data_IF_914970417159
#
_entry.id   IF_914970417159
#
_cell.length_a   1.000
_cell.length_b   1.000
_cell.length_c   1.000
_cell.angle_alpha   90.00
_cell.angle_beta   90.00
_cell.angle_gamma   90.00
#
_symmetry.space_group_name_H-M   'P 1'
#
loop_
_entity.id
_entity.type
_entity.pdbx_description
1 polymer ?
#
# COMPACT_ATOMS: atom_id res chain seq x y z
N UNK A 1 2.85 28.96 4.00
CA UNK A 1 2.97 28.38 2.18
C UNK A 1 4.01 27.24 2.07
N UNK A 2 3.35 26.21 1.55
CA UNK A 2 4.48 25.43 0.87
C UNK A 2 5.60 25.86 -0.16
N UNK A 3 6.35 25.34 0.12
CA UNK A 3 7.57 25.28 -1.06
C UNK A 3 7.78 24.95 -2.26
N UNK A 4 8.50 25.42 -2.95
CA UNK A 4 8.46 24.33 -4.50
C UNK A 4 8.94 22.90 -3.84
N UNK A 5 9.98 22.43 -3.19
CA UNK A 5 10.14 21.65 -2.95
C UNK A 5 8.97 20.55 -2.37
N UNK A 6 8.16 21.21 -1.57
CA UNK A 6 6.71 20.88 -0.81
C UNK A 6 5.89 20.46 -1.95
N UNK A 7 5.88 21.09 -2.60
CA UNK A 7 4.75 21.00 -4.07
C UNK A 7 5.18 19.57 -5.06
N UNK A 8 6.78 19.80 -4.94
CA UNK A 8 7.08 18.45 -5.54
C UNK A 8 7.08 17.20 -4.75
N UNK A 9 6.95 17.18 -3.47
CA UNK A 9 6.92 15.97 -2.69
C UNK A 9 5.53 15.63 -2.97
N UNK A 10 4.11 16.70 -2.31
CA UNK A 10 2.97 16.47 -2.74
C UNK A 10 2.74 15.81 -4.35
N UNK A 11 2.90 16.42 -5.10
CA UNK A 11 2.61 15.76 -6.29
C UNK A 11 3.01 14.51 -6.67
N UNK A 12 4.04 13.76 -6.21
CA UNK A 12 4.75 12.54 -5.83
C UNK A 12 4.03 11.44 -5.06
N UNK A 13 3.32 12.17 -4.30
CA UNK A 13 2.52 11.06 -3.38
C UNK A 13 1.93 9.96 -3.65
N UNK A 14 1.38 8.90 -2.85
CA UNK A 14 1.60 7.16 -3.40
C UNK A 14 0.05 7.23 -3.88
N UNK A 15 -0.60 7.53 -2.93
CA UNK A 15 -2.20 7.52 -3.18
C UNK A 15 -3.17 8.57 -3.42
N UNK A 16 -3.25 8.22 -4.69
CA UNK A 16 -4.84 9.84 -5.37
C UNK A 16 -5.87 8.98 -4.72
N UNK A 17 -6.63 10.28 -4.13
CA UNK A 17 -8.23 9.38 -3.78
C UNK A 17 -8.46 9.48 -1.97
N UNK A 18 -7.21 9.27 -1.61
CA UNK A 18 -6.53 9.46 -0.53
C UNK A 18 -6.35 10.13 0.85
N UNK A 19 -6.97 10.99 1.58
CA UNK A 19 -6.14 11.97 2.48
C UNK A 19 -6.73 11.47 4.11
N UNK A 20 -6.24 12.38 5.07
CA UNK A 20 -6.89 12.11 6.39
C UNK A 20 -6.80 14.12 6.65
N UNK A 21 -7.95 14.26 7.13
CA UNK A 21 -7.94 15.85 8.17
C UNK A 21 -8.49 15.42 9.15
N UNK A 22 -7.79 16.34 10.26
CA UNK A 22 -7.76 16.17 11.74
C UNK A 22 -8.19 17.79 12.01
N UNK A 23 -9.17 18.05 12.90
CA UNK A 23 -9.21 19.04 13.32
C UNK A 23 -9.14 18.90 15.00
N UNK A 24 -7.66 20.09 14.85
CA UNK A 24 -6.94 19.75 16.80
C UNK A 24 -7.49 21.48 16.88
N UNK A 25 -7.47 20.87 18.72
CA UNK A 25 -7.86 21.91 19.53
C UNK A 25 -6.47 22.33 20.20
N UNK A 26 -6.50 23.61 20.75
CA UNK A 26 -5.44 23.75 21.91
C UNK A 26 -5.94 22.96 23.23
N UNK A 27 -4.76 21.97 23.86
CA UNK A 27 -4.87 21.18 25.02
C UNK A 27 -3.68 22.71 25.86
N UNK A 28 -2.72 23.08 25.18
CA UNK A 28 -2.05 24.13 26.20
C UNK A 28 -1.30 25.31 25.29
N UNK A 29 -0.64 25.90 25.65
CA UNK A 29 -0.78 26.89 24.93
C UNK A 29 0.65 26.32 24.25
N UNK A 30 0.72 25.96 22.61
CA UNK A 30 1.47 25.53 22.00
C UNK A 30 1.78 24.41 21.86
N UNK A 31 0.32 23.51 22.38
CA UNK A 31 0.53 21.98 21.91
C UNK A 31 -0.91 21.94 21.67
N UNK A 32 -1.10 21.36 20.76
CA UNK A 32 -2.74 20.89 20.11
C UNK A 32 -2.76 19.29 20.04
N UNK A 33 -3.71 18.84 19.85
CA UNK A 33 -4.26 17.41 20.19
C UNK A 33 -5.61 16.66 18.82
N UNK A 34 -5.67 16.21 18.14
CA UNK A 34 -6.88 15.98 17.32
C UNK A 34 -8.15 15.49 18.51
N UNK A 35 -8.65 16.34 18.05
CA UNK A 35 -10.19 16.50 18.29
C UNK A 35 -11.02 15.65 17.74
N UNK A 36 -11.35 15.69 16.12
CA UNK A 36 -11.54 14.54 15.66
C UNK A 36 -11.16 14.59 14.19
N UNK A 37 -11.07 13.29 13.38
CA UNK A 37 -10.19 12.84 12.32
C UNK A 37 -11.73 12.19 11.30
N UNK A 38 -11.23 13.13 9.71
CA UNK A 38 -11.88 12.25 8.80
C UNK A 38 -11.09 11.54 8.09
N UNK A 39 -11.00 10.29 7.94
CA UNK A 39 -10.38 10.15 6.29
C UNK A 39 -11.21 10.09 4.91
N UNK A 40 -10.75 10.09 4.43
CA UNK A 40 -11.53 10.29 2.54
C UNK A 40 -10.95 9.47 1.87
N UNK A 41 -11.59 8.32 1.35
CA UNK A 41 -10.93 7.29 0.08
C UNK A 41 -12.17 7.70 -1.09
N UNK A 42 -11.71 8.09 -1.60
CA UNK A 42 -12.59 7.99 -2.68
C UNK A 42 -13.02 6.22 -3.35
N UNK A 43 -14.37 5.49 -3.23
CA UNK A 43 -14.90 5.03 -3.92
C UNK A 43 -14.88 4.71 -4.97
N UNK A 44 -14.88 3.37 -5.83
CA UNK A 44 -15.15 3.21 -7.17
C UNK A 44 -16.71 3.54 -7.72
N UNK A 45 -17.74 3.22 -6.39
CA UNK A 45 -18.96 3.19 -7.13
C UNK A 45 -19.85 4.78 -6.68
N UNK A 46 -18.83 5.70 -6.46
CA UNK A 46 -19.31 7.31 -6.04
C UNK A 46 -18.04 8.03 -5.75
N UNK A 47 -17.08 7.58 -7.43
CA UNK A 47 -16.39 8.10 -7.86
C UNK A 47 -16.35 9.77 -8.05
N UNK A 48 -17.08 10.24 -8.60
CA UNK A 48 -16.90 11.72 -9.27
C UNK A 48 -16.97 12.89 -7.79
N UNK A 49 -17.89 12.34 -7.41
CA UNK A 49 -18.03 13.55 -6.46
C UNK A 49 -17.08 12.99 -5.07
N UNK A 50 -16.60 11.93 -4.85
CA UNK A 50 -15.65 11.94 -4.05
C UNK A 50 -14.36 12.43 -4.58
N UNK A 51 -13.93 12.24 -5.91
CA UNK A 51 -12.92 12.72 -6.27
C UNK A 51 -12.74 14.30 -6.20
N UNK A 52 -13.72 14.90 -6.57
CA UNK A 52 -13.97 16.63 -6.80
C UNK A 52 -13.61 17.14 -5.46
N UNK A 53 -14.47 16.31 -4.31
CA UNK A 53 -14.14 16.63 -3.26
C UNK A 53 -12.44 16.96 -2.71
N UNK A 54 -12.10 15.45 -2.69
CA UNK A 54 -10.73 14.89 -2.68
C UNK A 54 -9.65 16.26 -3.55
N UNK A 55 -9.87 16.51 -4.74
CA UNK A 55 -9.21 17.17 -5.46
C UNK A 55 -9.56 19.07 -5.39
N UNK A 56 -10.43 19.44 -4.64
CA UNK A 56 -10.74 20.73 -3.55
C UNK A 56 -9.84 20.83 -2.68
N UNK A 57 -10.01 19.50 -1.84
CA UNK A 57 -8.75 19.85 -0.98
C UNK A 57 -7.62 19.99 -1.10
N UNK A 58 -7.20 19.14 -1.92
CA UNK A 58 -5.95 19.40 -2.60
C UNK A 58 -5.25 20.57 -3.31
N UNK A 59 -6.27 20.85 -3.80
CA UNK A 59 -5.83 22.32 -4.33
C UNK A 59 -6.08 23.33 -2.83
N UNK A 60 -6.94 23.40 -2.08
CA UNK A 60 -6.58 24.09 -0.96
C UNK A 60 -5.60 23.82 0.11
N UNK A 61 -5.00 22.45 0.14
CA UNK A 61 -3.51 22.24 0.66
C UNK A 61 -2.54 22.86 0.03
N UNK A 62 -2.72 23.11 -1.41
CA UNK A 62 -1.39 23.97 -1.88
C UNK A 62 -1.55 25.29 -1.78
N UNK A 63 -2.65 25.62 -1.63
CA UNK A 63 -2.72 27.34 -1.46
C UNK A 63 -2.92 27.95 -0.06
N UNK A 64 -3.18 27.15 0.66
CA UNK A 64 -3.37 27.44 2.06
C UNK A 64 -2.40 26.65 3.44
N UNK A 65 -2.08 25.43 2.96
CA UNK A 65 -0.69 24.78 3.54
C UNK A 65 0.18 25.31 3.95
N UNK A 66 0.83 24.89 5.22
CA UNK A 66 2.26 25.47 5.67
C UNK A 66 2.66 23.82 6.62
N UNK A 67 4.05 24.45 6.22
CA UNK A 67 5.01 23.47 7.00
C UNK A 67 4.59 22.17 6.76
N UNK A 68 4.73 21.79 5.31
CA UNK A 68 4.91 19.92 4.48
C UNK A 68 5.43 19.11 5.31
N UNK A 69 4.97 18.32 5.90
CA UNK A 69 6.46 17.71 6.89
C UNK A 69 5.88 16.15 6.97
N UNK A 70 7.07 15.13 7.46
CA UNK A 70 6.35 13.84 7.90
C UNK A 70 6.16 14.53 9.34
N UNK A 71 4.89 13.64 9.90
CA UNK A 71 4.50 13.53 11.14
C UNK A 71 4.07 12.66 11.81
N UNK A 72 3.55 11.34 10.91
CA UNK A 72 3.53 10.31 11.99
C UNK A 72 3.49 9.53 10.44
N UNK A 73 3.02 8.13 11.22
CA UNK A 73 2.62 6.67 10.15
C UNK A 73 1.47 6.15 10.67
N UNK A 74 1.46 5.17 9.70
CA UNK A 74 0.22 4.31 10.27
C UNK A 74 1.27 2.67 9.39
N UNK A 75 0.18 1.47 9.61
CA UNK A 75 0.96 0.05 9.62
C UNK A 75 1.25 0.27 7.85
N UNK A 76 0.24 1.20 7.03
CA UNK A 76 0.85 1.08 5.62
C UNK A 76 1.15 2.01 4.94
N UNK A 77 1.21 3.34 6.07
CA UNK A 77 1.53 4.46 5.36
C UNK A 77 3.15 5.55 6.06
N UNK A 78 3.46 6.14 5.77
CA UNK A 78 4.34 7.46 6.23
C UNK A 78 3.17 8.53 5.48
N UNK A 79 3.11 9.60 6.85
CA UNK A 79 1.98 10.22 6.27
C UNK A 79 2.98 11.99 6.04
N UNK A 80 3.19 12.86 5.05
CA UNK A 80 3.30 13.97 4.87
C UNK A 80 1.88 15.09 5.11
N UNK A 81 2.19 15.85 6.01
CA UNK A 81 0.87 16.45 6.55
C UNK A 81 1.56 18.08 6.82
N UNK A 82 0.29 19.08 6.08
CA UNK A 82 0.47 20.44 6.52
C UNK A 82 -0.79 20.86 6.95
N UNK A 83 -0.52 21.79 7.87
CA UNK A 83 -1.27 22.72 9.06
C UNK A 83 -2.10 23.98 8.32
N UNK A 84 -3.47 23.75 8.26
CA UNK A 84 -4.15 25.01 7.84
C UNK A 84 -4.89 25.63 9.10
N UNK A 85 -4.02 26.61 9.08
CA UNK A 85 -4.46 27.78 10.55
C UNK A 85 -5.34 29.00 10.30
N UNK A 86 -6.28 29.07 9.05
CA UNK A 86 -7.22 29.92 8.33
C UNK A 86 -8.28 29.02 8.47
N UNK A 87 -8.78 29.11 9.97
CA UNK A 87 -9.93 28.41 10.11
C UNK A 87 -11.50 28.34 9.01
N UNK A 88 -11.31 30.03 9.35
CA UNK A 88 -12.50 30.44 8.51
C UNK A 88 -12.56 30.29 7.10
N UNK A 89 -11.09 30.17 6.53
CA UNK A 89 -10.64 29.80 4.93
C UNK A 89 -11.77 28.07 4.58
N UNK A 90 -11.00 27.96 5.58
CA UNK A 90 -11.21 26.24 5.71
C UNK A 90 -12.96 26.08 5.83
N UNK A 91 -13.24 26.68 6.89
CA UNK A 91 -14.69 26.34 7.14
C UNK A 91 -15.60 26.90 6.06
N UNK A 92 -15.39 28.09 5.58
CA UNK A 92 -15.99 28.65 4.50
C UNK A 92 -15.92 27.88 3.12
N UNK A 93 -14.94 26.94 2.33
CA UNK A 93 -15.09 25.77 1.68
C UNK A 93 -15.72 24.78 1.65
N UNK A 94 -15.52 24.48 3.44
CA UNK A 94 -16.00 23.13 3.38
C UNK A 94 -16.52 22.60 4.20
N UNK A 95 -17.38 23.58 5.01
CA UNK A 95 -18.58 23.36 6.21
C UNK A 95 -19.52 22.42 6.05
N UNK A 96 -20.45 22.72 4.46
CA UNK A 96 -21.68 21.88 3.99
C UNK A 96 -21.19 20.75 3.13
N UNK A 97 -19.48 20.22 3.28
CA UNK A 97 -19.45 18.51 2.62
C UNK A 97 -20.21 17.50 4.01
N UNK A 98 -21.08 16.81 4.00
CA UNK A 98 -21.23 16.06 4.71
C UNK A 98 -20.15 15.15 5.34
N UNK A 99 -19.52 14.65 4.16
CA UNK A 99 -18.07 14.24 4.79
C UNK A 99 -17.72 14.30 5.36
N UNK A 100 -17.30 15.68 5.84
CA UNK A 100 -15.97 16.38 6.72
C UNK A 100 -16.99 16.99 7.89
N UNK A 101 -17.94 17.29 7.83
CA UNK A 101 -19.32 17.64 9.72
C UNK A 101 -18.79 16.73 10.79
N UNK A 102 -17.84 15.47 11.32
CA UNK A 102 -16.88 15.35 12.01
C UNK A 102 -16.25 16.90 12.39
N UNK A 103 -14.97 17.37 11.64
CA UNK A 103 -14.15 18.16 11.62
C UNK A 103 -15.06 19.69 12.79
N UNK A 104 -15.95 19.97 11.94
CA UNK A 104 -16.76 21.26 12.48
C UNK A 104 -17.74 20.55 13.81
N UNK A 105 -18.04 19.57 14.28
CA UNK A 105 -19.00 19.45 15.13
C UNK A 105 -17.96 18.61 16.20
N UNK A 106 -17.44 18.39 17.00
CA UNK A 106 -16.11 17.54 17.60
C UNK A 106 -16.73 17.42 19.15
N UNK A 107 -17.16 18.65 19.46
CA UNK A 107 -18.04 19.05 20.94
C UNK A 107 -16.38 19.40 21.96
N UNK A 108 -15.62 19.28 21.39
CA UNK A 108 -14.09 19.81 22.05
C UNK A 108 -13.71 21.39 21.67
N UNK A 109 -14.34 22.08 21.76
CA UNK A 109 -14.31 23.78 21.64
C UNK A 109 -13.56 23.84 20.53
N UNK A 110 -12.99 25.08 20.03
CA UNK A 110 -13.15 25.43 18.69
C UNK A 110 -11.41 25.20 18.50
N UNK A 111 -11.85 24.56 17.44
CA UNK A 111 -10.45 24.29 16.02
C UNK A 111 -9.62 25.15 16.11
N UNK A 112 -8.14 24.94 16.54
CA UNK A 112 -7.13 25.87 16.23
C UNK A 112 -6.43 25.95 14.95
N UNK A 113 -6.54 24.33 14.74
CA UNK A 113 -5.87 23.96 13.43
C UNK A 113 -6.63 23.03 12.68
N UNK A 114 -6.55 22.95 11.33
CA UNK A 114 -6.75 21.81 10.67
C UNK A 114 -5.40 20.97 9.94
N UNK A 115 -5.55 19.93 10.38
CA UNK A 115 -3.85 18.89 9.73
C UNK A 115 -4.55 18.04 8.66
N UNK A 116 -4.13 18.34 7.54
CA UNK A 116 -4.60 17.80 6.05
C UNK A 116 -3.20 16.75 5.71
N UNK A 117 -3.31 15.52 5.81
CA UNK A 117 -1.96 14.26 5.74
C UNK A 117 -2.22 13.64 4.69
N UNK A 118 -1.39 13.41 3.59
CA UNK A 118 -1.48 12.61 2.75
C UNK A 118 -0.61 11.65 2.54
N UNK A 119 -0.77 10.32 2.09
CA UNK A 119 0.03 9.09 2.12
C UNK A 119 1.45 9.51 1.22
N UNK A 120 2.53 9.43 1.70
CA UNK A 120 3.91 9.69 0.98
C UNK A 120 4.38 8.53 0.63
N UNK A 121 4.54 7.74 1.37
CA UNK A 121 5.41 6.33 1.08
C UNK A 121 4.52 5.17 2.20
N UNK A 122 4.53 4.18 1.34
CA UNK A 122 4.01 2.83 2.26
C UNK A 122 5.30 2.33 3.27
N UNK A 123 4.60 1.89 4.08
CA UNK A 123 5.67 1.51 5.53
C UNK A 123 5.98 0.20 5.31
N UNK A 124 7.21 -0.08 4.45
CA UNK A 124 7.68 -1.12 5.01
C UNK A 124 8.96 -1.29 5.71
N UNK A 125 9.41 -0.04 6.75
CA UNK A 125 10.38 -0.03 6.63
C UNK A 125 10.99 -1.49 8.10
N UNK A 126 9.59 -1.78 8.86
CA UNK A 126 9.12 -2.91 9.75
C UNK A 126 9.03 -4.17 9.51
N UNK A 127 8.98 -4.68 8.21
CA UNK A 127 8.58 -5.55 7.63
C UNK A 127 9.51 -6.88 7.27
N UNK A 128 10.99 -6.65 7.40
CA UNK A 128 11.59 -7.11 7.10
C UNK A 128 11.63 -8.89 7.49
N UNK A 129 11.63 -8.97 9.42
CA UNK A 129 11.48 -10.37 9.83
C UNK A 129 10.32 -11.10 9.21
N UNK A 130 9.37 -10.11 8.95
CA UNK A 130 7.88 -11.02 8.28
C UNK A 130 8.42 -12.02 6.82
N UNK A 131 9.38 -10.86 6.16
CA UNK A 131 9.64 -11.42 5.02
C UNK A 131 11.08 -12.33 5.10
N UNK A 132 12.14 -12.29 5.95
CA UNK A 132 12.86 -13.60 6.13
C UNK A 132 12.04 -14.67 6.91
N UNK A 133 11.09 -14.76 7.62
CA UNK A 133 10.05 -16.08 8.15
C UNK A 133 9.62 -16.38 6.98
N UNK A 134 9.15 -15.65 5.87
CA UNK A 134 8.36 -16.06 4.90
C UNK A 134 9.18 -17.15 3.87
N UNK A 135 10.20 -16.47 3.51
CA UNK A 135 11.61 -17.07 2.67
C UNK A 135 11.79 -18.04 3.38
N UNK A 136 12.26 -18.65 4.78
CA UNK A 136 12.51 -19.98 5.09
C UNK A 136 11.57 -20.35 5.02
N UNK A 137 10.11 -20.46 5.42
CA UNK A 137 8.78 -21.55 5.03
C UNK A 137 8.75 -21.66 3.91
N UNK A 138 9.15 -21.14 2.66
CA UNK A 138 8.54 -21.14 1.03
C UNK A 138 10.14 -21.98 0.59
N UNK A 139 11.14 -21.62 1.49
CA UNK A 139 12.34 -22.10 0.68
C UNK A 139 12.25 -23.76 1.47
N UNK A 140 11.96 -23.99 2.09
CA UNK A 140 11.79 -25.31 3.04
C UNK A 140 10.62 -25.99 2.47
N UNK A 141 9.33 -25.55 1.88
CA UNK A 141 8.77 -26.13 1.00
C UNK A 141 8.96 -26.67 -0.58
N UNK A 142 9.41 -25.62 -0.78
CA UNK A 142 9.97 -25.74 -2.75
C UNK A 142 10.43 -26.66 -2.99
N UNK A 143 11.76 -26.92 -1.88
CA UNK A 143 12.63 -28.21 -1.98
C UNK A 143 11.93 -29.73 -1.85
N UNK A 144 10.86 -29.61 -1.28
CA UNK A 144 10.02 -30.59 -1.16
C UNK A 144 8.95 -30.99 -2.33
N UNK A 145 8.92 -30.17 -3.10
CA UNK A 145 8.19 -30.27 -4.53
C UNK A 145 8.87 -31.41 -5.30
N UNK A 146 7.85 -32.26 -5.49
CA UNK A 146 8.56 -33.29 -6.34
C UNK A 146 8.79 -32.46 -7.97
N UNK A 147 9.39 -33.31 -8.94
CA UNK A 147 10.21 -33.21 -9.79
C UNK A 147 8.83 -33.05 -11.38
N UNK A 148 7.76 -33.25 -10.91
CA UNK A 148 6.52 -33.30 -11.62
C UNK A 148 6.19 -32.23 -11.46
N UNK A 149 5.79 -31.63 -10.09
CA UNK A 149 4.94 -30.50 -9.76
C UNK A 149 6.23 -29.19 -10.12
N UNK A 150 7.11 -29.43 -10.26
CA UNK A 150 8.16 -28.63 -10.35
C UNK A 150 8.69 -28.35 -12.18
N UNK A 151 8.38 -29.36 -12.97
CA UNK A 151 8.27 -29.38 -14.02
C UNK A 151 6.93 -28.53 -14.66
N UNK A 152 5.86 -28.74 -14.22
CA UNK A 152 4.83 -28.07 -14.71
C UNK A 152 4.65 -26.34 -14.64
N UNK A 153 5.90 -26.37 -13.62
CA UNK A 153 5.74 -24.84 -13.16
C UNK A 153 6.99 -24.28 -13.90
N UNK A 154 8.17 -24.99 -14.23
CA UNK A 154 8.74 -24.65 -15.47
C UNK A 154 8.19 -24.65 -16.96
N UNK A 155 6.90 -25.37 -17.09
CA UNK A 155 6.55 -25.48 -18.83
C UNK A 155 5.74 -24.05 -18.29
N UNK A 156 5.25 -23.23 -17.24
CA UNK A 156 4.14 -22.38 -17.40
C UNK A 156 5.14 -20.81 -17.72
N UNK A 157 6.33 -21.25 -16.62
CA UNK A 157 7.19 -19.77 -16.75
C UNK A 157 7.72 -19.89 -18.16
N UNK A 158 7.85 -20.72 -19.10
CA UNK A 158 8.12 -20.94 -20.59
C UNK A 158 7.16 -20.20 -21.34
N UNK A 159 5.84 -20.95 -21.02
CA UNK A 159 4.64 -20.96 -22.30
C UNK A 159 3.56 -20.32 -22.01
N UNK A 160 3.87 -19.37 -20.53
CA UNK A 160 1.95 -18.50 -20.29
C UNK A 160 2.67 -17.11 -20.54
N UNK A 161 1.47 -16.31 -20.87
CA UNK A 161 1.63 -15.12 -21.02
C UNK A 161 2.20 -14.09 -20.33
N UNK A 162 3.18 -13.30 -20.31
CA UNK A 162 4.08 -12.41 -19.83
C UNK A 162 3.16 -11.34 -19.13
N UNK A 163 3.04 -11.27 -17.59
CA UNK A 163 2.90 -10.21 -16.97
C UNK A 163 3.82 -8.87 -16.95
N UNK A 164 3.72 -8.34 -17.22
CA UNK A 164 4.33 -6.55 -16.99
C UNK A 164 4.54 -5.96 -17.86
N UNK A 165 5.01 -4.61 -18.19
CA UNK A 165 5.21 -3.53 -18.42
C UNK A 165 6.41 -3.40 -19.03
N UNK A 166 7.41 -4.80 -18.94
CA UNK A 166 8.95 -4.44 -18.93
C UNK A 166 9.30 -3.36 -18.49
N UNK A 167 9.06 -2.97 -17.84
CA UNK A 167 10.04 -1.93 -16.09
C UNK A 167 10.04 -2.45 -14.88
N UNK A 168 10.74 -2.74 -14.23
CA UNK A 168 11.04 -2.87 -12.57
C UNK A 168 10.82 -1.95 -12.04
N UNK A 169 9.28 -2.01 -11.31
CA UNK A 169 8.95 -0.61 -10.62
C UNK A 169 10.44 -0.29 -9.41
N UNK A 170 11.04 -1.29 -9.22
CA UNK A 170 12.18 -0.48 -7.84
C UNK A 170 13.44 0.14 -8.42
N UNK A 171 13.72 -0.35 -9.87
CA UNK A 171 14.87 0.01 -10.28
C UNK A 171 14.89 0.68 -11.48
N UNK A 172 13.49 0.84 -11.59
CA UNK A 172 13.03 1.61 -13.51
C UNK A 172 13.46 1.51 -14.01
N UNK A 173 14.56 -0.08 -14.25
CA UNK A 173 14.99 -0.42 -15.67
C UNK A 173 14.04 -1.16 -16.55
N UNK A 174 14.54 -1.44 -17.60
CA UNK A 174 13.99 -2.29 -18.75
C UNK A 174 13.73 -4.24 -18.51
N UNK A 175 12.90 -4.50 -18.06
CA UNK A 175 13.04 -6.38 -17.90
C UNK A 175 12.92 -6.67 -19.58
N UNK A 176 14.55 -7.89 -19.43
CA UNK A 176 13.87 -8.23 -20.93
C UNK A 176 13.53 -9.92 -20.01
N UNK A 177 12.18 -9.97 -20.20
CA UNK A 177 11.54 -11.32 -20.05
C UNK A 177 12.17 -12.44 -20.51
N UNK A 178 12.70 -12.83 -21.33
CA UNK A 178 13.17 -14.13 -21.55
C UNK A 178 14.37 -14.31 -20.61
N UNK A 179 14.90 -13.56 -20.01
CA UNK A 179 16.16 -13.35 -19.10
C UNK A 179 15.45 -13.57 -18.18
N UNK A 180 14.38 -13.08 -17.42
CA UNK A 180 13.43 -13.50 -16.18
C UNK A 180 12.69 -15.08 -16.28
N UNK A 181 12.11 -15.40 -17.37
CA UNK A 181 11.82 -17.06 -17.53
C UNK A 181 13.04 -17.75 -17.14
N UNK A 182 14.23 -17.66 -17.84
CA UNK A 182 15.19 -18.58 -17.47
C UNK A 182 16.07 -18.33 -16.40
N UNK A 183 15.34 -17.60 -15.20
CA UNK A 183 16.11 -18.40 -14.04
C UNK A 183 15.02 -19.50 -12.94
N UNK A 184 14.01 -19.72 -13.46
CA UNK A 184 13.24 -20.75 -12.74
C UNK A 184 14.22 -22.11 -13.46
N UNK A 185 15.35 -22.10 -14.16
CA UNK A 185 16.54 -23.22 -14.95
C UNK A 185 17.12 -23.43 -14.14
N UNK A 186 17.88 -21.84 -14.24
CA UNK A 186 19.08 -21.22 -13.65
C UNK A 186 19.93 -21.13 -12.33
N UNK A 187 18.54 -20.45 -11.62
CA UNK A 187 18.61 -20.29 -10.29
C UNK A 187 18.42 -21.56 -9.26
N UNK A 188 18.61 -21.93 -7.98
CA UNK A 188 18.21 -23.06 -7.36
C UNK A 188 16.74 -22.81 -6.78
N UNK A 189 16.12 -23.66 -6.40
CA UNK A 189 14.50 -23.41 -6.54
C UNK A 189 14.33 -22.39 -5.06
N UNK A 190 14.98 -22.69 -4.36
CA UNK A 190 15.18 -21.72 -3.17
C UNK A 190 15.27 -19.62 -3.56
N UNK A 191 16.55 -20.03 -4.63
CA UNK A 191 16.99 -18.49 -5.00
C UNK A 191 15.94 -17.92 -5.52
N UNK A 192 15.42 -19.16 -6.61
CA UNK A 192 14.64 -18.49 -7.52
C UNK A 192 12.70 -18.19 -6.78
N UNK A 193 12.58 -18.31 -5.00
CA UNK A 193 11.25 -18.21 -4.77
C UNK A 193 12.05 -16.39 -3.71
N UNK A 194 12.96 -16.56 -3.39
CA UNK A 194 13.49 -15.87 -3.24
C UNK A 194 13.41 -14.45 -4.20
N UNK A 195 14.18 -14.63 -5.28
CA UNK A 195 14.25 -13.72 -6.06
C UNK A 195 12.98 -13.20 -6.94
N UNK A 196 11.33 -14.05 -6.69
CA UNK A 196 10.21 -13.75 -6.83
C UNK A 196 9.83 -13.39 -6.04
N UNK A 197 9.92 -12.74 -4.57
CA UNK A 197 9.59 -11.90 -3.22
C UNK A 197 9.19 -10.61 -4.26
N UNK A 198 7.62 -10.54 -3.70
CA UNK A 198 7.14 -9.24 -3.99
C UNK A 198 6.31 -8.68 -2.53
N UNK A 199 6.47 -7.85 -2.20
CA UNK A 199 5.43 -7.41 -1.20
C UNK A 199 4.72 -5.95 -1.50
N UNK A 200 3.52 -6.33 -0.49
CA UNK A 200 2.57 -4.74 -1.03
C UNK A 200 1.51 -4.92 0.08
N UNK A 201 0.86 -3.79 0.19
CA UNK A 201 -0.59 -3.70 0.66
C UNK A 201 -1.57 -4.09 -0.14
N UNK A 202 -2.59 -4.84 0.19
CA UNK A 202 -3.80 -5.47 -0.47
C UNK A 202 -4.64 -5.41 0.34
N UNK A 203 -6.17 -4.98 -0.04
CA UNK A 203 -7.25 -5.37 0.53
C UNK A 203 -7.72 -6.80 0.50
N UNK A 204 -8.96 -7.19 1.45
CA UNK A 204 -9.67 -8.74 1.10
C UNK A 204 -9.98 -8.91 -0.06
N UNK A 205 -10.52 -7.80 -1.08
CA UNK A 205 -11.26 -8.00 -2.25
C UNK A 205 -9.67 -8.68 -3.20
N UNK A 206 -8.49 -8.33 -3.45
CA UNK A 206 -7.71 -8.79 -3.75
C UNK A 206 -7.38 -10.09 -3.32
N UNK A 207 -7.09 -10.48 -1.97
CA UNK A 207 -6.49 -11.53 -1.85
C UNK A 207 -7.34 -13.03 -1.50
N UNK A 208 -9.07 -12.61 -1.47
CA UNK A 208 -9.96 -13.46 -1.31
C UNK A 208 -9.60 -14.57 -2.38
N UNK A 209 -9.91 -14.32 -3.62
CA UNK A 209 -9.35 -14.96 -4.58
C UNK A 209 -8.05 -16.18 -4.36
N UNK A 210 -6.81 -15.28 -3.57
CA UNK A 210 -5.58 -16.58 -3.74
C UNK A 210 -6.08 -17.62 -2.61
N UNK A 211 -6.79 -17.87 -2.10
CA UNK A 211 -7.18 -18.96 -1.49
C UNK A 211 -7.89 -19.81 -2.04
N UNK A 212 -7.91 -19.88 -2.92
CA UNK A 212 -9.02 -20.82 -3.93
C UNK A 212 -7.52 -21.85 -4.18
N UNK A 213 -7.68 -23.23 -3.01
CA UNK A 213 -7.20 -24.59 -3.51
C UNK A 213 -5.40 -23.69 -2.32
N UNK A 214 -5.40 -23.33 -1.93
CA UNK A 214 -4.28 -22.74 -1.23
C UNK A 214 -4.29 -23.65 0.36
N UNK A 215 -3.07 -24.34 0.41
CA UNK A 215 -2.24 -24.94 1.69
C UNK A 215 -1.52 -24.37 2.53
N UNK A 216 -1.94 -24.74 3.42
CA UNK A 216 -0.91 -23.67 4.71
C UNK A 216 0.15 -25.07 4.77
N UNK A 217 1.65 -23.79 4.66
CA UNK A 217 2.72 -24.56 4.61
C UNK A 217 3.62 -23.94 5.88
N UNK A 218 3.14 -22.99 6.87
CA UNK A 218 3.45 -22.62 7.75
C UNK A 218 2.90 -21.40 8.29
N UNK A 219 3.62 -20.43 9.42
CA UNK A 219 2.87 -19.72 10.00
C UNK A 219 4.24 -18.60 10.26
N UNK A 220 3.44 -17.26 10.71
CA UNK A 220 4.39 -16.04 11.39
C UNK A 220 3.46 -15.02 11.90
N UNK A 221 3.82 -15.03 13.39
CA UNK A 221 2.53 -13.89 13.94
C UNK A 221 1.59 -14.44 14.05
N UNK A 222 1.10 -15.71 14.29
CA UNK A 222 -0.31 -15.74 14.09
C UNK A 222 -0.93 -16.12 12.66
N UNK A 223 -0.11 -16.08 11.70
CA UNK A 223 -0.68 -15.87 10.45
C UNK A 223 -0.13 -16.91 9.61
N UNK A 224 -1.10 -17.07 8.81
CA UNK A 224 -0.81 -18.58 8.19
C UNK A 224 0.39 -17.97 6.43
N UNK A 225 1.17 -18.82 6.18
CA UNK A 225 1.92 -19.18 5.10
C UNK A 225 1.18 -20.11 4.17
N UNK A 226 0.76 -19.78 2.96
CA UNK A 226 0.09 -20.59 1.72
C UNK A 226 1.10 -20.95 0.93
N UNK A 227 0.93 -22.05 0.34
CA UNK A 227 1.16 -22.82 -0.82
C UNK A 227 -0.07 -22.62 -1.97
N UNK A 228 -0.16 -22.26 -3.31
CA UNK A 228 -1.17 -22.11 -3.81
C UNK A 228 -0.60 -23.34 -5.21
N UNK A 229 -1.31 -24.54 -5.42
CA UNK A 229 -1.10 -25.40 -7.00
C UNK A 229 -0.67 -25.00 -7.81
N UNK A 230 -0.98 -23.49 -8.07
CA UNK A 230 -1.21 -23.00 -8.67
C UNK A 230 0.28 -22.12 -9.68
N UNK A 231 1.01 -22.64 -8.46
CA UNK A 231 2.31 -22.36 -8.62
C UNK A 231 2.79 -20.49 -7.98
N UNK A 232 2.28 -20.44 -6.68
CA UNK A 232 2.86 -19.29 -5.70
C UNK A 232 2.73 -19.60 -4.34
N UNK A 233 3.25 -18.70 -3.68
CA UNK A 233 3.36 -18.88 -1.97
C UNK A 233 2.66 -17.12 -1.79
N UNK A 234 1.97 -17.72 -0.83
CA UNK A 234 1.17 -15.91 -0.21
C UNK A 234 1.42 -15.95 1.31
N UNK A 235 1.48 -15.03 2.14
CA UNK A 235 1.24 -14.45 3.47
C UNK A 235 0.03 -13.46 3.09
N UNK A 236 -0.55 -12.89 3.97
CA UNK A 236 -1.70 -12.23 4.28
C UNK A 236 -1.80 -11.35 5.78
N UNK A 237 -1.35 -10.63 6.26
CA UNK A 237 -2.12 -10.07 7.90
C UNK A 237 -3.04 -8.99 7.21
N UNK A 238 -4.31 -9.51 7.38
CA UNK A 238 -5.74 -9.13 7.42
C UNK A 238 -5.47 -7.74 8.37
N UNK A 239 -4.81 -6.97 9.45
CA UNK A 239 -4.86 -6.48 10.27
C UNK A 239 -4.38 -4.94 9.50
N UNK A 240 -3.24 -5.19 9.13
CA UNK A 240 -2.57 -4.51 8.25
C UNK A 240 -2.01 -4.54 6.99
N UNK A 241 -2.63 -5.76 6.24
CA UNK A 241 -2.97 -5.82 5.00
C UNK A 241 -1.91 -6.00 4.21
N UNK A 242 -0.96 -6.21 4.84
CA UNK A 242 0.14 -6.44 4.49
C UNK A 242 0.54 -7.81 3.93
N UNK A 243 0.72 -7.67 2.77
CA UNK A 243 1.00 -9.34 1.73
C UNK A 243 2.50 -9.66 1.61
N UNK A 244 2.83 -10.71 1.08
CA UNK A 244 4.03 -11.27 0.54
C UNK A 244 3.78 -12.15 -0.46
N UNK A 245 4.24 -12.06 -1.33
CA UNK A 245 4.03 -13.00 -2.84
C UNK A 245 5.17 -14.02 -3.28
N UNK A 246 5.26 -14.55 -4.00
CA UNK A 246 6.12 -15.17 -4.47
C UNK A 246 5.75 -16.28 -5.40
N UNK A 247 5.99 -15.81 -6.92
CA UNK A 247 5.65 -16.27 -8.25
C UNK A 247 6.04 -17.61 -8.36
N UNK A 248 6.34 -19.05 -8.58
CA UNK A 248 6.88 -19.91 -9.20
C UNK A 248 6.53 -19.99 -10.56
N UNK A 249 5.73 -19.40 -11.31
CA UNK A 249 6.01 -19.35 -12.94
C UNK A 249 6.22 -17.64 -13.06
N UNK A 250 6.63 -17.18 -12.96
CA UNK A 250 7.41 -15.43 -12.88
C UNK A 250 7.99 -15.81 -14.06
N UNK A 251 7.63 -15.10 -15.49
CA UNK A 251 6.91 -13.92 -15.40
C UNK A 251 5.43 -13.66 -15.60
N UNK A 252 4.98 -15.53 -16.07
CA UNK A 252 3.70 -15.85 -16.05
C UNK A 252 3.30 -15.41 -14.98
N UNK A 253 1.84 -14.93 -15.09
CA UNK A 253 0.35 -14.96 -14.46
C UNK A 253 0.09 -16.55 -13.76
N UNK A 254 0.13 -16.57 -12.32
CA UNK A 254 -0.01 -18.04 -11.76
C UNK A 254 -1.52 -17.52 -12.11
N UNK A 255 -2.45 -16.37 -12.14
CA UNK A 255 -3.51 -16.49 -11.51
C UNK A 255 -4.87 -17.21 -12.81
N UNK A 256 -4.45 -17.27 -13.73
CA UNK A 256 -4.64 -17.78 -15.24
C UNK A 256 -6.29 -16.51 -15.70
N UNK A 257 -5.63 -15.28 -16.05
CA UNK A 257 -6.39 -14.54 -17.11
C UNK A 257 -6.94 -15.13 -18.10
#
# INVERSE_FOLDING_TARGET
MMTESDKERFNNRLCVGNLLVSADVYVTPGMTESAAEVKLIVPNDDYQKAMDLYDRICQFALLHGEDLQGLFQTDRYYYMSCFVRDIEAFKKEFENEEELNPLFNHDKGETAEFLISFPEKANYDDKEPVKQSFLEITQKHVDSLDELTWGNFEHRAFTGGTVGFGINPHTMERINFDDERDKITKLSRKDFVASNLTDSFEDDFYVNPLFNKAEQIGEIDGYSVFFNPRGFYFYWNKETEYLLESWLTFPAYPYGW
#
